data_IF_368645051864
#
_entry.id   IF_368645051864
#
_cell.length_a   1.000
_cell.length_b   1.000
_cell.length_c   1.000
_cell.angle_alpha   90.00
_cell.angle_beta   90.00
_cell.angle_gamma   90.00
#
_symmetry.space_group_name_H-M   'P 1'
#
loop_
_entity.id
_entity.type
_entity.pdbx_description
1 polymer ?
#
# COMPACT_ATOMS: atom_id res chain seq x y z
N UNK A 1 -13.72 -17.28 -14.21
CA UNK A 1 -13.66 -16.77 -15.49
C UNK A 1 -12.75 -15.67 -15.80
N UNK A 2 -12.17 -16.17 -16.70
CA UNK A 2 -10.73 -15.41 -17.34
C UNK A 2 -10.61 -14.83 -18.78
N UNK A 3 -11.10 -13.85 -18.77
CA UNK A 3 -10.63 -13.14 -19.92
C UNK A 3 -10.54 -11.20 -19.67
N UNK A 4 -9.32 -11.29 -20.02
CA UNK A 4 -8.15 -9.91 -20.98
C UNK A 4 -7.46 -9.90 -20.88
N UNK A 5 -6.98 -10.01 -22.38
CA UNK A 5 -5.81 -10.24 -22.43
C UNK A 5 -5.35 -8.42 -22.86
N UNK A 6 -3.89 -7.85 -21.97
CA UNK A 6 -4.07 -6.51 -22.44
C UNK A 6 -2.43 -6.63 -23.67
N UNK A 7 -2.58 -5.49 -24.22
CA UNK A 7 -1.41 -5.43 -25.54
C UNK A 7 -0.66 -6.53 -25.66
N UNK A 8 -1.33 -6.50 -27.68
CA UNK A 8 -0.07 -7.02 -28.43
C UNK A 8 0.96 -6.17 -28.86
N UNK A 9 2.24 -6.44 -28.79
CA UNK A 9 3.21 -5.97 -29.09
C UNK A 9 3.67 -6.15 -30.79
N UNK A 10 3.68 -5.52 -31.23
CA UNK A 10 3.96 -5.22 -32.60
C UNK A 10 5.01 -6.09 -33.40
N UNK A 11 5.42 -7.56 -32.85
CA UNK A 11 6.23 -8.74 -33.21
C UNK A 11 5.87 -10.39 -33.12
N UNK A 12 4.55 -10.21 -32.83
CA UNK A 12 3.41 -11.51 -32.78
C UNK A 12 4.16 -12.67 -31.79
N UNK A 13 4.63 -12.21 -30.93
CA UNK A 13 5.04 -13.03 -29.76
C UNK A 13 3.68 -12.53 -28.51
N UNK A 14 3.13 -13.55 -28.07
CA UNK A 14 1.78 -12.96 -27.24
C UNK A 14 2.33 -13.33 -25.68
N UNK A 15 2.73 -12.60 -24.81
CA UNK A 15 3.12 -12.99 -23.55
C UNK A 15 1.77 -13.13 -22.54
N UNK A 16 1.91 -14.13 -22.25
CA UNK A 16 0.32 -14.39 -21.52
C UNK A 16 0.42 -14.00 -19.82
N UNK A 17 -0.22 -12.95 -19.55
CA UNK A 17 0.00 -12.56 -18.11
C UNK A 17 -1.16 -13.48 -17.24
N UNK A 18 -1.17 -14.46 -16.69
CA UNK A 18 -2.03 -15.11 -15.69
C UNK A 18 -2.32 -13.96 -14.52
N UNK A 19 -3.50 -13.52 -14.25
CA UNK A 19 -3.92 -12.50 -12.87
C UNK A 19 -4.16 -13.60 -11.89
N UNK A 20 -2.82 -13.80 -11.12
CA UNK A 20 -3.45 -14.50 -9.80
C UNK A 20 -4.30 -13.74 -8.62
N UNK A 21 -5.27 -13.80 -7.91
CA UNK A 21 -5.98 -13.80 -6.97
C UNK A 21 -5.92 -14.02 -6.06
N UNK A 22 -4.53 -14.52 -5.48
CA UNK A 22 -3.62 -15.12 -3.99
C UNK A 22 -3.04 -13.91 -3.63
N UNK A 23 -3.22 -13.76 -2.17
CA UNK A 23 -2.53 -12.46 -1.50
C UNK A 23 -0.89 -13.18 -0.79
N UNK A 24 -0.74 -14.69 -1.29
CA UNK A 24 0.20 -15.08 -0.96
C UNK A 24 1.62 -14.99 -2.36
N UNK A 25 2.82 -14.62 -2.22
CA UNK A 25 3.93 -15.13 -3.34
C UNK A 25 3.85 -15.99 -3.54
N UNK A 26 4.01 -17.38 -2.70
CA UNK A 26 4.64 -18.38 -3.01
C UNK A 26 3.56 -19.46 -3.63
N UNK A 27 2.01 -18.85 -3.78
CA UNK A 27 1.18 -20.03 -4.51
C UNK A 27 1.31 -19.09 -5.54
N UNK A 28 1.45 -17.74 -6.33
CA UNK A 28 1.86 -17.44 -7.48
C UNK A 28 3.08 -17.75 -7.73
N UNK A 29 4.16 -18.31 -7.45
CA UNK A 29 5.37 -18.87 -8.09
C UNK A 29 4.72 -20.11 -8.25
N UNK A 30 4.38 -21.38 -7.17
CA UNK A 30 3.97 -22.00 -7.30
C UNK A 30 3.03 -22.69 -8.74
N UNK A 31 1.85 -21.76 -8.96
CA UNK A 31 0.93 -21.84 -9.79
C UNK A 31 1.72 -21.81 -11.27
N UNK A 32 2.76 -20.82 -11.46
CA UNK A 32 3.31 -20.42 -12.44
C UNK A 32 4.67 -21.27 -12.54
N UNK A 33 5.26 -22.03 -11.62
CA UNK A 33 6.29 -23.28 -11.66
C UNK A 33 5.47 -24.75 -12.14
N UNK A 34 4.46 -25.14 -11.87
CA UNK A 34 3.69 -26.31 -11.54
C UNK A 34 3.11 -27.02 -13.06
N UNK A 35 2.35 -25.44 -13.82
CA UNK A 35 1.29 -25.84 -14.98
C UNK A 35 2.58 -26.12 -16.40
N UNK A 36 3.82 -25.07 -16.38
CA UNK A 36 4.44 -25.09 -17.28
C UNK A 36 5.77 -26.17 -18.00
N UNK A 37 5.82 -26.92 -16.63
CA UNK A 37 6.94 -27.69 -17.19
C UNK A 37 7.17 -28.95 -18.05
N UNK A 38 5.89 -29.01 -18.05
CA UNK A 38 5.51 -30.10 -19.45
C UNK A 38 5.34 -29.78 -20.64
N UNK A 39 5.47 -28.53 -21.15
CA UNK A 39 4.88 -28.20 -22.84
C UNK A 39 6.19 -27.12 -23.44
N UNK A 40 7.28 -27.11 -22.82
CA UNK A 40 8.11 -26.26 -23.79
C UNK A 40 9.49 -26.34 -23.88
N UNK A 41 10.37 -26.25 -24.59
CA UNK A 41 11.69 -26.90 -24.70
C UNK A 41 12.68 -26.20 -24.04
N UNK A 42 13.78 -26.71 -23.11
CA UNK A 42 14.15 -26.30 -21.96
C UNK A 42 15.46 -24.95 -22.46
N UNK A 43 15.73 -25.18 -23.66
CA UNK A 43 16.66 -23.85 -24.31
C UNK A 43 15.77 -22.58 -24.52
N UNK A 44 14.12 -22.88 -25.43
CA UNK A 44 13.45 -21.68 -25.03
C UNK A 44 13.29 -20.87 -23.91
N UNK A 45 12.90 -21.81 -22.70
CA UNK A 45 12.85 -20.74 -21.40
C UNK A 45 14.07 -20.29 -20.85
N UNK A 46 15.33 -20.30 -21.41
CA UNK A 46 16.65 -19.95 -20.79
C UNK A 46 16.87 -18.50 -21.44
N UNK A 47 15.98 -18.87 -22.37
CA UNK A 47 16.16 -17.05 -23.34
C UNK A 47 14.97 -16.55 -22.62
N UNK A 48 13.35 -16.73 -22.49
CA UNK A 48 12.30 -15.76 -22.10
C UNK A 48 12.86 -15.78 -20.76
N UNK A 49 13.41 -16.47 -19.66
CA UNK A 49 13.94 -16.12 -18.20
C UNK A 49 14.90 -14.94 -18.30
N UNK A 50 15.77 -15.49 -19.32
CA UNK A 50 16.80 -14.43 -19.13
C UNK A 50 16.21 -12.97 -19.23
N UNK A 51 15.53 -13.01 -20.48
CA UNK A 51 15.01 -11.40 -21.18
C UNK A 51 14.43 -11.18 -20.27
N UNK A 52 13.41 -11.52 -19.18
CA UNK A 52 12.12 -11.52 -18.14
C UNK A 52 13.50 -10.85 -17.06
N UNK A 53 14.81 -11.41 -16.76
CA UNK A 53 15.21 -11.07 -15.95
C UNK A 53 16.14 -9.72 -16.36
N UNK A 54 17.10 -9.46 -17.40
CA UNK A 54 17.23 -8.27 -18.04
C UNK A 54 16.44 -7.43 -17.99
N UNK A 55 15.19 -7.60 -18.12
CA UNK A 55 13.46 -6.59 -18.29
C UNK A 55 13.84 -6.21 -16.80
N UNK A 56 13.99 -6.85 -15.81
CA UNK A 56 13.49 -6.10 -14.46
C UNK A 56 14.92 -5.45 -13.82
N UNK A 57 15.80 -5.66 -14.27
CA UNK A 57 17.32 -4.60 -13.69
C UNK A 57 18.29 -5.83 -14.06
N UNK A 58 19.23 -5.13 -13.76
CA UNK A 58 20.85 -5.92 -13.19
C UNK A 58 20.72 -6.26 -11.54
N UNK A 59 20.93 -7.27 -11.18
CA UNK A 59 20.94 -7.77 -9.63
C UNK A 59 22.18 -8.44 -9.88
N UNK A 60 23.21 -8.26 -11.14
CA UNK A 60 24.60 -9.31 -10.77
C UNK A 60 25.67 -9.07 -9.21
N UNK A 61 25.18 -7.98 -8.74
CA UNK A 61 26.08 -7.33 -7.71
C UNK A 61 25.40 -7.76 -6.26
N UNK A 62 24.49 -8.41 -6.49
CA UNK A 62 23.19 -9.17 -5.02
C UNK A 62 23.99 -10.61 -5.49
N UNK A 63 25.13 -10.93 -4.32
CA UNK A 63 25.51 -11.82 -4.32
C UNK A 63 24.78 -13.04 -2.56
N UNK A 64 23.90 -12.36 -2.07
CA UNK A 64 22.91 -13.06 -1.16
C UNK A 64 21.77 -13.34 -1.83
N UNK A 65 21.64 -14.42 -1.74
CA UNK A 65 20.43 -15.22 -1.94
C UNK A 65 19.15 -14.44 -1.48
N UNK A 66 18.44 -14.59 -0.29
CA UNK A 66 17.50 -13.88 -0.16
C UNK A 66 17.75 -12.25 -0.44
N UNK A 67 18.54 -11.90 -0.06
CA UNK A 67 18.48 -10.33 -1.04
C UNK A 67 17.54 -10.42 -2.92
N UNK A 68 18.48 -11.31 -2.82
CA UNK A 68 18.34 -11.24 -4.77
C UNK A 68 16.85 -11.84 -5.07
N UNK A 69 15.92 -12.70 -4.34
CA UNK A 69 14.96 -13.25 -4.32
C UNK A 69 13.90 -11.99 -3.99
N UNK A 70 14.79 -11.25 -2.78
CA UNK A 70 13.37 -10.37 -2.67
C UNK A 70 13.60 -8.97 -3.02
N UNK A 71 14.62 -9.16 -4.12
CA UNK A 71 14.99 -8.01 -5.20
C UNK A 71 14.11 -8.22 -6.08
N UNK A 72 14.11 -9.05 -6.67
CA UNK A 72 12.92 -9.89 -8.07
C UNK A 72 11.37 -9.80 -8.13
N UNK A 73 11.68 -10.12 -6.50
CA UNK A 73 10.15 -10.03 -5.74
C UNK A 73 9.47 -8.61 -5.97
N UNK A 74 10.56 -7.59 -6.15
CA UNK A 74 10.02 -6.40 -6.24
C UNK A 74 8.98 -6.16 -7.33
N UNK A 75 9.35 -6.40 -8.34
CA UNK A 75 8.69 -6.39 -10.39
C UNK A 75 7.14 -6.94 -10.14
N UNK A 76 6.81 -7.91 -8.78
CA UNK A 76 5.85 -8.75 -9.01
C UNK A 76 4.39 -8.03 -8.12
N UNK A 77 4.92 -6.68 -7.16
CA UNK A 77 4.24 -5.96 -6.34
C UNK A 77 2.93 -5.53 -7.42
N UNK A 78 1.96 -5.17 -6.80
CA UNK A 78 0.78 -4.10 -7.89
C UNK A 78 1.60 -2.84 -7.27
N UNK A 79 1.87 -2.08 -8.45
CA UNK A 79 1.75 -0.52 -8.23
C UNK A 79 0.93 -0.18 -9.38
N UNK A 80 0.95 1.25 -9.73
CA UNK A 80 0.16 2.01 -11.10
C UNK A 80 0.99 3.07 -11.22
N UNK A 81 1.52 2.37 -12.88
CA UNK A 81 2.52 3.17 -13.61
C UNK A 81 1.82 4.83 -13.60
N UNK A 82 2.56 5.80 -12.95
CA UNK A 82 2.33 7.19 -12.77
C UNK A 82 2.83 7.90 -14.18
N UNK A 83 4.10 8.04 -13.96
CA UNK A 83 5.13 8.93 -14.63
C UNK A 83 6.22 8.64 -15.47
N UNK A 84 6.59 8.96 -16.51
CA UNK A 84 8.06 8.69 -17.16
C UNK A 84 8.87 9.44 -16.70
N UNK A 85 10.35 9.64 -16.26
CA UNK A 85 10.94 10.89 -15.75
C UNK A 85 12.55 9.88 -16.26
N UNK A 86 12.79 10.86 -16.92
CA UNK A 86 13.77 10.80 -17.42
C UNK A 86 15.63 10.69 -17.04
N UNK A 87 16.05 10.16 -17.06
CA UNK A 87 17.55 10.04 -15.97
C UNK A 87 18.25 11.41 -16.13
N UNK A 88 18.09 11.80 -16.89
CA UNK A 88 18.70 13.70 -16.94
C UNK A 88 17.69 14.41 -16.00
N UNK A 89 16.18 14.35 -15.89
CA UNK A 89 15.59 14.24 -14.81
C UNK A 89 15.44 14.01 -13.57
N UNK A 90 16.46 13.35 -13.34
CA UNK A 90 16.88 12.83 -11.61
C UNK A 90 17.75 13.60 -11.33
N UNK A 91 18.04 13.79 -9.67
CA UNK A 91 19.54 13.72 -9.22
C UNK A 91 19.31 12.67 -7.94
N UNK A 92 20.87 12.59 -7.46
CA UNK A 92 21.26 11.63 -6.73
C UNK A 92 21.95 12.40 -5.82
N UNK A 93 21.06 12.87 -4.64
CA UNK A 93 21.62 13.27 -3.21
C UNK A 93 22.29 12.18 -2.14
N UNK A 94 23.20 13.10 -1.69
CA UNK A 94 24.04 12.42 -0.12
C UNK A 94 22.50 12.21 0.69
N UNK A 95 22.93 11.34 1.24
CA UNK A 95 21.79 10.61 2.92
C UNK A 95 22.16 12.02 3.64
N UNK A 96 21.20 12.14 4.67
CA UNK A 96 21.16 12.87 5.67
C UNK A 96 21.87 12.35 7.31
N UNK A 97 23.47 12.19 7.18
CA UNK A 97 24.09 11.54 8.28
C UNK A 97 24.01 12.41 9.49
N UNK A 98 24.31 11.84 10.30
CA UNK A 98 24.51 12.20 11.45
C UNK A 98 25.91 11.31 12.89
N UNK A 99 26.91 11.97 12.54
CA UNK A 99 28.17 11.18 13.13
C UNK A 99 27.67 11.27 14.74
N UNK A 100 27.51 10.14 15.56
CA UNK A 100 27.48 10.25 17.36
C UNK A 100 28.60 9.46 17.93
N UNK A 101 29.71 9.83 18.31
CA UNK A 101 30.69 8.92 18.39
C UNK A 101 31.63 8.14 17.23
N UNK A 102 31.75 6.71 17.32
CA UNK A 102 32.27 5.96 16.22
C UNK A 102 31.13 5.50 15.36
N UNK A 103 29.94 6.14 15.87
CA UNK A 103 28.74 5.38 14.78
C UNK A 103 28.00 6.60 13.87
N UNK A 104 27.98 6.28 13.00
CA UNK A 104 27.10 7.35 11.52
C UNK A 104 25.79 6.57 11.52
N UNK A 105 24.89 7.87 11.74
CA UNK A 105 23.40 7.45 11.58
C UNK A 105 22.67 8.16 10.27
N UNK A 106 22.24 7.12 9.28
CA UNK A 106 21.88 7.77 8.48
C UNK A 106 19.98 8.33 8.78
N UNK A 107 19.66 9.56 8.57
CA UNK A 107 17.92 10.14 9.15
C UNK A 107 17.02 10.11 8.22
N UNK A 108 18.02 9.77 6.24
CA UNK A 108 17.42 9.90 5.15
C UNK A 108 17.19 8.45 4.88
N UNK A 109 16.89 7.59 5.17
CA UNK A 109 16.86 5.95 4.36
C UNK A 109 15.96 5.78 4.11
N UNK A 110 15.45 5.57 2.84
CA UNK A 110 14.93 5.56 1.61
C UNK A 110 13.48 6.59 1.75
N UNK A 111 14.23 7.89 1.83
CA UNK A 111 13.22 8.71 1.67
C UNK A 111 13.98 10.00 0.79
N UNK A 112 13.20 10.16 -0.65
CA UNK A 112 13.82 11.38 -1.32
C UNK A 112 12.91 12.61 -1.45
N UNK A 113 12.67 13.49 -2.23
CA UNK A 113 11.84 14.56 -2.98
C UNK A 113 11.52 14.21 -4.36
N UNK A 114 10.13 15.33 -4.36
CA UNK A 114 9.18 15.19 -5.87
C UNK A 114 9.01 16.11 -5.87
N UNK A 115 9.42 16.85 -7.02
CA UNK A 115 8.78 18.36 -6.99
C UNK A 115 7.49 18.73 -7.63
N UNK A 116 6.93 19.62 -7.03
CA UNK A 116 5.64 20.17 -6.96
C UNK A 116 4.90 19.43 -8.45
N UNK A 117 5.44 20.23 -9.34
CA UNK A 117 4.47 19.60 -10.99
C UNK A 117 4.19 18.59 -11.04
N UNK A 118 5.51 17.41 -10.89
CA UNK A 118 5.35 15.61 -11.16
C UNK A 118 4.64 15.44 -10.05
N UNK A 119 4.31 15.92 -8.85
CA UNK A 119 3.55 15.11 -7.84
C UNK A 119 1.97 15.58 -7.93
N UNK A 120 1.68 16.86 -8.79
CA UNK A 120 0.34 17.14 -9.33
C UNK A 120 -0.19 16.44 -10.46
N UNK A 121 1.05 15.87 -11.73
CA UNK A 121 0.69 14.96 -12.72
C UNK A 121 -0.06 13.98 -12.14
N UNK A 122 0.99 12.94 -10.92
CA UNK A 122 0.80 12.03 -10.72
C UNK A 122 -0.34 11.55 -9.83
N UNK A 123 -0.48 12.91 -9.02
CA UNK A 123 -1.96 12.96 -7.91
C UNK A 123 -3.00 13.27 -9.22
N UNK A 124 -2.97 13.59 -10.39
CA UNK A 124 -4.21 13.88 -11.39
C UNK A 124 -4.01 12.15 -11.95
N UNK A 125 -3.34 11.58 -12.16
CA UNK A 125 -3.79 10.29 -13.07
C UNK A 125 -3.84 8.80 -12.01
N UNK A 126 -3.64 9.28 -10.55
CA UNK A 126 -4.10 8.70 -9.68
C UNK A 126 -5.60 8.93 -9.10
N UNK A 127 -6.27 9.64 -9.64
CA UNK A 127 -7.40 10.34 -9.45
C UNK A 127 -7.67 10.66 -7.91
N UNK A 128 -6.45 11.78 -7.24
CA UNK A 128 -6.84 12.20 -6.09
C UNK A 128 -8.03 13.17 -5.42
N UNK A 129 -8.10 13.48 -5.27
CA UNK A 129 -9.11 14.97 -4.79
C UNK A 129 -8.07 15.85 -4.57
N UNK A 130 -7.15 15.99 -3.94
CA UNK A 130 -5.76 17.15 -3.62
C UNK A 130 -4.74 16.26 -4.06
N UNK A 131 -3.30 16.43 -4.26
CA UNK A 131 -2.11 16.21 -4.23
C UNK A 131 -1.70 15.54 -2.78
N UNK A 132 -1.25 14.33 -2.83
CA UNK A 132 -0.57 14.11 -1.76
C UNK A 132 1.02 14.46 -1.44
N UNK A 133 1.39 14.62 0.36
CA UNK A 133 2.77 15.23 0.13
C UNK A 133 3.55 14.24 0.54
N UNK A 134 3.13 13.00 0.36
CA UNK A 134 4.39 11.71 -0.23
C UNK A 134 3.75 10.87 -0.79
N UNK A 135 4.63 10.14 -1.52
CA UNK A 135 4.31 9.08 -2.44
C UNK A 135 5.10 8.03 -2.17
N UNK A 136 4.67 6.55 -1.46
CA UNK A 136 5.71 5.58 -1.44
C UNK A 136 5.60 5.15 -3.23
N UNK A 137 6.58 4.88 -3.75
CA UNK A 137 7.35 4.69 -5.12
C UNK A 137 8.32 3.67 -5.32
N UNK A 138 8.45 3.23 -6.21
CA UNK A 138 9.58 2.20 -7.10
C UNK A 138 9.43 2.78 -8.92
N UNK A 139 10.73 2.88 -8.84
CA UNK A 139 11.43 3.77 -10.04
C UNK A 139 13.00 3.30 -10.31
N UNK A 140 12.95 2.37 -11.88
CA UNK A 140 14.24 2.28 -11.88
C UNK A 140 15.84 1.60 -11.04
N UNK A 141 14.65 0.46 -10.03
CA UNK A 141 15.73 -0.09 -8.82
C UNK A 141 15.78 0.40 -7.25
N UNK A 142 15.44 2.02 -7.68
CA UNK A 142 14.55 2.92 -6.36
C UNK A 142 13.57 2.65 -5.89
N UNK A 143 13.46 2.49 -4.02
CA UNK A 143 12.49 1.88 -3.90
C UNK A 143 12.44 2.31 -2.40
N UNK A 144 11.27 3.19 -2.08
CA UNK A 144 11.26 4.21 -1.03
C UNK A 144 10.10 5.07 -1.18
N UNK A 145 9.86 6.03 -0.10
CA UNK A 145 9.66 7.31 -0.42
C UNK A 145 9.65 8.36 -0.74
N UNK A 146 9.03 9.41 -1.90
CA UNK A 146 8.93 11.00 -1.85
C UNK A 146 8.59 12.04 -1.15
N UNK A 147 8.65 12.75 -0.68
CA UNK A 147 7.96 14.05 -0.17
C UNK A 147 7.61 15.36 -1.06
N UNK A 148 7.10 15.55 -1.22
CA UNK A 148 6.77 17.19 -2.16
C UNK A 148 7.69 17.98 -1.34
N UNK A 149 8.88 18.67 -2.72
CA UNK A 149 9.29 19.23 -2.29
C UNK A 149 9.00 20.92 -3.04
N UNK A 150 8.51 21.63 -2.75
CA UNK A 150 8.06 22.65 -3.62
C UNK A 150 9.51 23.80 -4.13
N UNK A 151 10.41 23.35 -2.87
CA UNK A 151 11.70 24.19 -3.58
C UNK A 151 12.87 23.93 -4.24
N UNK A 152 12.57 22.41 -4.66
CA UNK A 152 13.09 21.64 -5.68
C UNK A 152 13.26 22.42 -7.47
N UNK A 153 13.83 22.08 -8.35
CA UNK A 153 13.77 22.15 -9.66
C UNK A 153 13.66 20.80 -10.29
N UNK A 154 14.26 20.25 -9.66
CA UNK A 154 14.58 18.84 -10.33
C UNK A 154 13.30 17.54 -9.73
N UNK A 155 12.85 16.86 -10.93
CA UNK A 155 11.23 16.41 -10.85
C UNK A 155 11.96 15.08 -9.63
N UNK A 156 12.42 14.43 -9.42
CA UNK A 156 13.41 13.29 -8.64
C UNK A 156 14.53 13.53 -7.89
N UNK A 157 14.40 13.78 -6.35
CA UNK A 157 15.56 13.94 -6.25
C UNK A 157 15.99 12.37 -4.87
N UNK A 158 16.49 11.27 -5.60
CA UNK A 158 16.75 10.06 -4.44
C UNK A 158 18.00 10.30 -3.96
N UNK A 159 18.06 9.26 -2.92
CA UNK A 159 19.30 8.90 -2.54
C UNK A 159 20.00 7.85 -2.69
N UNK A 160 21.05 7.59 -2.23
CA UNK A 160 21.91 6.13 -2.44
C UNK A 160 21.51 5.05 -1.65
N UNK A 161 20.50 5.66 -0.39
CA UNK A 161 20.56 4.57 0.57
C UNK A 161 18.91 3.29 -0.54
N UNK A 162 18.14 4.79 -1.36
CA UNK A 162 17.15 4.23 -2.15
C UNK A 162 17.64 3.56 -2.95
N UNK A 163 18.72 2.71 -3.37
CA UNK A 163 18.97 2.14 -4.67
C UNK A 163 19.39 0.67 -4.43
N UNK A 164 18.40 0.31 -4.83
CA UNK A 164 18.60 -1.36 -4.22
C UNK A 164 18.96 -2.61 -5.39
N UNK A 165 19.21 -1.87 -6.32
CA UNK A 165 19.97 -2.92 -8.02
C UNK A 165 19.68 -1.74 -9.33
N UNK A 166 20.65 -1.92 -9.82
CA UNK A 166 20.81 -1.16 -11.07
C UNK A 166 19.80 -0.88 -12.17
N UNK A 167 19.15 -0.29 -12.96
CA UNK A 167 17.59 -0.30 -14.09
C UNK A 167 18.17 0.92 -14.78
N UNK A 168 17.77 0.68 -15.87
CA UNK A 168 17.32 1.70 -17.27
C UNK A 168 15.90 2.09 -17.26
N UNK A 169 15.06 1.87 -16.15
CA UNK A 169 13.80 1.68 -16.17
C UNK A 169 12.92 3.14 -15.64
N UNK A 170 12.45 3.83 -16.67
CA UNK A 170 12.77 5.15 -16.21
C UNK A 170 10.69 5.43 -15.83
N UNK A 171 10.43 4.37 -15.91
CA UNK A 171 9.01 4.23 -15.03
C UNK A 171 8.80 4.93 -13.73
N UNK A 172 7.94 5.68 -13.27
CA UNK A 172 7.74 6.11 -11.92
C UNK A 172 6.01 5.24 -11.42
N UNK A 173 6.78 4.32 -10.57
CA UNK A 173 5.08 3.58 -10.07
C UNK A 173 5.08 3.90 -8.94
N UNK A 174 3.94 3.94 -8.22
CA UNK A 174 3.28 4.71 -6.89
C UNK A 174 2.40 3.54 -6.98
N UNK A 175 3.12 2.81 -5.31
CA UNK A 175 2.53 1.54 -4.82
C UNK A 175 1.00 2.70 -3.29
N UNK A 176 1.26 3.90 -2.78
CA UNK A 176 0.46 4.05 -2.59
C UNK A 176 1.03 5.35 -1.58
N UNK A 177 -0.40 6.14 -1.26
CA UNK A 177 0.09 7.70 -0.89
C UNK A 177 -0.09 8.07 0.55
N UNK A 178 0.21 9.43 0.52
CA UNK A 178 -0.09 9.83 2.20
C UNK A 178 -1.66 9.94 1.84
N UNK A 179 -2.78 9.17 2.89
CA UNK A 179 -4.01 9.81 3.64
C UNK A 179 -4.24 9.12 4.77
N UNK A 180 -5.26 10.03 5.03
CA UNK A 180 -5.99 9.35 6.61
C UNK A 180 -6.08 7.54 6.27
N UNK A 181 -6.12 6.98 7.29
CA UNK A 181 -5.46 5.80 7.43
C UNK A 181 -6.49 5.55 9.38
N UNK A 182 -7.36 5.11 9.51
CA UNK A 182 -7.86 4.67 10.86
C UNK A 182 -6.71 3.84 11.83
N UNK A 183 -6.38 4.22 12.95
CA UNK A 183 -5.66 3.82 13.75
C UNK A 183 -6.31 2.87 14.82
N UNK A 184 -5.98 1.86 15.04
CA UNK A 184 -6.51 0.91 15.91
C UNK A 184 -4.99 0.25 17.05
N UNK A 185 -5.29 -0.17 18.45
CA UNK A 185 -4.52 -0.82 19.02
C UNK A 185 -4.64 -2.25 18.55
N UNK A 186 -3.56 -2.86 18.84
CA UNK A 186 -3.41 -4.29 19.09
C UNK A 186 -2.95 -4.91 20.30
N UNK A 187 -2.98 -6.13 20.84
CA UNK A 187 -2.55 -6.80 21.94
C UNK A 187 -0.82 -6.20 21.96
N UNK A 188 -0.21 -6.24 20.99
CA UNK A 188 1.38 -5.97 20.95
C UNK A 188 1.28 -4.45 21.23
N UNK A 189 0.78 -3.27 20.83
CA UNK A 189 0.91 -2.07 21.51
C UNK A 189 0.60 -1.92 22.80
N UNK A 190 -1.07 -2.92 23.34
CA UNK A 190 -1.02 -2.71 24.34
C UNK A 190 -0.10 -3.48 25.58
N UNK A 191 0.48 -3.94 25.40
CA UNK A 191 1.30 -4.50 26.02
C UNK A 191 2.75 -3.73 26.76
N UNK A 192 3.18 -3.44 25.25
CA UNK A 192 4.05 -2.35 25.03
C UNK A 192 3.89 -1.34 26.03
N UNK A 193 2.48 -0.72 25.79
CA UNK A 193 2.08 0.39 26.65
C UNK A 193 1.83 0.11 28.15
N UNK A 194 1.23 -0.88 28.28
CA UNK A 194 1.21 -1.67 29.78
C UNK A 194 2.80 -1.58 30.48
N UNK A 195 4.08 -2.28 29.68
CA UNK A 195 5.03 -2.17 30.61
C UNK A 195 5.67 -0.55 30.66
N UNK A 196 5.20 0.59 29.60
CA UNK A 196 5.54 1.73 30.09
C UNK A 196 4.99 2.52 30.93
N UNK A 197 3.47 2.01 31.57
CA UNK A 197 3.13 2.17 33.04
C UNK A 197 1.99 2.74 32.79
N UNK A 198 0.78 3.09 31.43
CA UNK A 198 -0.26 2.69 31.04
C UNK A 198 -0.92 1.92 31.93
N UNK A 199 -2.06 2.44 32.58
CA UNK A 199 -3.03 1.76 33.57
C UNK A 199 -3.89 0.73 32.35
N UNK A 200 -4.31 -0.29 32.92
CA UNK A 200 -5.65 -0.96 32.45
C UNK A 200 -6.62 -0.12 32.13
N UNK A 201 -7.03 0.60 33.30
CA UNK A 201 -8.42 1.24 33.26
C UNK A 201 -8.26 1.98 31.83
N UNK A 202 -7.14 2.64 31.55
CA UNK A 202 -7.13 3.20 30.21
C UNK A 202 -7.67 2.54 28.71
N UNK A 203 -7.54 1.49 28.61
CA UNK A 203 -7.34 0.62 27.04
C UNK A 203 -8.90 0.13 27.75
N UNK A 204 -9.62 -0.24 28.65
CA UNK A 204 -10.67 -1.04 29.24
C UNK A 204 -11.77 0.46 29.08
N UNK A 205 -11.81 1.50 29.15
CA UNK A 205 -12.35 2.65 28.91
C UNK A 205 -12.82 2.88 27.76
N UNK A 206 -11.45 2.37 26.65
CA UNK A 206 -11.19 2.96 25.42
C UNK A 206 -11.86 1.36 24.92
N UNK A 207 -12.08 0.62 25.21
CA UNK A 207 -13.15 -0.76 24.62
C UNK A 207 -14.38 -0.25 24.84
N UNK A 208 -15.12 -0.36 26.26
CA UNK A 208 -16.29 0.07 26.69
C UNK A 208 -16.74 1.49 25.41
N UNK A 209 -15.87 2.64 25.67
CA UNK A 209 -16.45 3.66 24.23
C UNK A 209 -16.87 2.76 23.04
N UNK A 210 -15.78 2.10 22.46
CA UNK A 210 -15.44 1.35 21.06
C UNK A 210 -17.38 0.64 21.02
N UNK A 211 -17.47 0.31 21.90
CA UNK A 211 -18.42 -1.03 22.31
C UNK A 211 -19.36 -0.10 21.95
N UNK A 212 -19.72 0.94 23.06
CA UNK A 212 -20.80 2.33 22.53
C UNK A 212 -20.72 2.47 21.60
N UNK A 213 -19.69 3.21 20.92
CA UNK A 213 -20.12 3.57 19.77
C UNK A 213 -20.95 2.94 18.90
N UNK A 214 -20.23 1.46 18.44
CA UNK A 214 -20.75 0.44 17.64
C UNK A 214 -22.22 0.16 17.77
N UNK A 215 -22.90 0.18 19.00
CA UNK A 215 -24.29 0.09 19.55
C UNK A 215 -24.66 1.16 19.09
N UNK A 216 -24.71 2.28 19.20
CA UNK A 216 -24.95 3.81 18.36
C UNK A 216 -25.31 3.55 17.29
N UNK A 217 -24.51 2.69 16.15
CA UNK A 217 -24.92 2.32 14.82
C UNK A 217 -26.18 2.54 14.33
N UNK A 218 -26.55 1.15 15.41
CA UNK A 218 -27.92 0.78 15.18
C UNK A 218 -29.44 1.94 15.49
N UNK A 219 -28.92 2.66 15.90
CA UNK A 219 -30.13 3.72 16.45
C UNK A 219 -29.95 4.89 16.21
N UNK A 220 -28.68 5.46 15.70
CA UNK A 220 -28.56 7.65 15.63
C UNK A 220 -28.15 6.99 13.98
N UNK A 221 -28.92 7.81 12.61
CA UNK A 221 -28.54 7.73 11.42
C UNK A 221 -27.28 8.48 11.23
N UNK A 222 -27.10 9.35 12.18
CA UNK A 222 -25.94 9.86 12.17
C UNK A 222 -24.33 9.53 12.51
N UNK A 223 -24.42 8.87 13.67
CA UNK A 223 -23.54 8.31 13.94
C UNK A 223 -22.92 6.72 13.13
N UNK A 224 -23.81 6.17 12.42
CA UNK A 224 -23.96 5.04 11.65
C UNK A 224 -23.32 5.94 10.45
N UNK A 225 -23.59 7.28 9.93
CA UNK A 225 -22.98 7.61 8.62
C UNK A 225 -21.43 7.88 9.37
N UNK A 226 -21.23 8.37 10.44
CA UNK A 226 -19.88 8.77 10.68
C UNK A 226 -19.22 7.50 10.76
N UNK A 227 -19.74 6.21 11.33
CA UNK A 227 -18.58 4.92 11.50
C UNK A 227 -18.74 4.09 10.29
N UNK A 228 -19.51 4.23 9.23
CA UNK A 228 -19.47 3.90 7.84
C UNK A 228 -18.35 4.67 6.94
N UNK A 229 -18.04 6.14 7.67
CA UNK A 229 -16.98 6.80 7.30
C UNK A 229 -15.56 6.48 7.48
N UNK A 230 -15.67 5.85 8.58
CA UNK A 230 -14.01 5.98 9.72
C UNK A 230 -13.84 4.69 9.53
N UNK A 231 -14.57 3.71 9.51
CA UNK A 231 -14.47 2.01 9.74
C UNK A 231 -14.75 0.97 8.43
N UNK A 232 -15.63 1.73 7.82
CA UNK A 232 -15.68 0.97 6.65
C UNK A 232 -15.26 1.21 5.48
N UNK A 233 -14.45 0.45 4.71
CA UNK A 233 -13.96 0.82 2.97
C UNK A 233 -14.71 -0.12 2.14
N UNK A 234 -15.61 0.55 0.88
CA UNK A 234 -15.95 -0.38 -0.10
C UNK A 234 -17.14 -0.07 -0.52
N UNK A 235 -17.75 -0.63 -2.02
CA UNK A 235 -19.13 0.07 -2.25
C UNK A 235 -20.14 -0.16 -1.60
N UNK A 236 -20.76 -1.13 -0.95
CA UNK A 236 -21.31 -1.12 0.01
C UNK A 236 -21.57 -0.24 1.03
N UNK A 237 -20.83 0.49 1.86
CA UNK A 237 -20.50 1.38 2.52
C UNK A 237 -21.54 2.70 1.52
N UNK A 238 -20.81 2.73 0.54
CA UNK A 238 -21.45 3.97 -0.35
C UNK A 238 -22.57 3.66 -0.43
N UNK A 239 -23.28 2.81 -0.57
CA UNK A 239 -24.83 2.56 -0.67
C UNK A 239 -25.62 2.95 0.48
N UNK A 240 -24.67 2.02 1.66
CA UNK A 240 -25.65 2.64 3.00
C UNK A 240 -25.16 4.09 3.26
N UNK A 241 -24.50 4.78 3.20
CA UNK A 241 -24.50 6.02 3.39
C UNK A 241 -25.05 6.86 2.80
N UNK A 242 -25.68 6.57 1.48
CA UNK A 242 -26.33 7.27 0.34
C UNK A 242 -28.30 6.88 1.14
N UNK A 243 -28.55 5.85 1.75
CA UNK A 243 -29.43 5.28 2.27
C UNK A 243 -29.62 5.84 3.74
N UNK A 244 -28.48 6.23 4.20
CA UNK A 244 -28.76 7.16 5.47
C UNK A 244 -29.13 8.57 5.14
N UNK A 245 -28.22 8.94 4.19
CA UNK A 245 -28.62 10.68 3.61
C UNK A 245 -29.85 11.16 3.24
N UNK A 246 -30.48 9.61 2.50
CA UNK A 246 -32.46 9.74 2.02
C UNK A 246 -32.66 9.78 3.09
N UNK A 247 -32.66 9.43 4.55
CA UNK A 247 -33.34 9.40 5.56
C UNK A 247 -33.88 8.47 6.21
N UNK A 248 -33.69 6.91 5.71
CA UNK A 248 -33.66 5.67 6.15
C UNK A 248 -33.45 5.44 7.42
N UNK A 249 -33.92 5.09 8.30
CA UNK A 249 -33.76 4.65 9.82
C UNK A 249 -32.94 3.49 9.78
N UNK A 250 -32.34 3.52 10.74
CA UNK A 250 -31.26 2.04 10.57
C UNK A 250 -32.51 1.03 11.45
N UNK A 251 -33.21 1.24 11.80
CA UNK A 251 -34.22 0.34 12.89
C UNK A 251 -35.48 -0.04 12.06
N UNK A 252 -35.72 0.41 11.05
CA UNK A 252 -36.94 0.86 10.34
C UNK A 252 -36.56 0.01 8.82
N UNK A 253 -35.47 0.34 8.26
CA UNK A 253 -35.51 -0.22 6.74
C UNK A 253 -34.66 -1.64 7.07
N UNK A 254 -35.08 -2.68 6.62
CA UNK A 254 -34.81 -4.30 6.75
C UNK A 254 -33.13 -4.34 6.52
N UNK A 255 -32.99 -3.71 5.00
CA UNK A 255 -31.53 -3.98 4.57
C UNK A 255 -30.58 -3.36 5.33
N UNK A 256 -30.62 -2.27 5.66
CA UNK A 256 -30.09 -1.12 6.45
C UNK A 256 -29.40 -1.66 7.64
N UNK A 257 -30.67 -2.42 8.34
CA UNK A 257 -30.57 -3.04 9.62
C UNK A 257 -29.47 -3.97 9.66
N UNK A 258 -29.89 -4.80 8.72
CA UNK A 258 -29.22 -6.28 9.03
C UNK A 258 -27.60 -5.85 8.48
N UNK A 259 -27.57 -4.86 7.73
CA UNK A 259 -26.08 -4.51 7.05
C UNK A 259 -25.15 -3.96 8.36
N UNK A 260 -26.16 -3.16 9.10
CA UNK A 260 -25.37 -1.98 10.18
C UNK A 260 -25.63 -3.30 11.63
N UNK A 261 -26.43 -4.02 11.66
CA UNK A 261 -25.87 -5.13 12.46
C UNK A 261 -24.59 -6.08 12.33
N UNK A 262 -24.69 -6.70 10.54
CA UNK A 262 -23.42 -7.07 10.46
C UNK A 262 -22.26 -6.63 10.34
N UNK A 263 -22.41 -5.52 10.34
CA UNK A 263 -21.10 -4.41 10.47
C UNK A 263 -20.48 -4.60 12.02
N UNK A 264 -21.18 -3.98 13.12
CA UNK A 264 -21.26 -3.77 14.26
C UNK A 264 -20.75 -5.93 14.46
N UNK A 265 -21.33 -6.58 14.42
CA UNK A 265 -20.92 -8.10 14.32
C UNK A 265 -19.65 -8.54 14.48
N UNK A 266 -19.00 -8.20 12.98
CA UNK A 266 -17.89 -7.77 12.83
C UNK A 266 -17.10 -7.58 13.22
N UNK A 267 -16.92 -6.06 13.82
CA UNK A 267 -15.92 -5.38 14.67
C UNK A 267 -15.89 -5.46 16.09
N UNK A 268 -16.90 -5.83 16.40
CA UNK A 268 -16.90 -6.80 17.80
C UNK A 268 -15.87 -8.56 17.50
N UNK A 269 -16.18 -9.02 16.84
CA UNK A 269 -15.46 -10.31 16.24
C UNK A 269 -14.08 -9.36 16.23
N UNK A 270 -13.81 -8.32 15.50
CA UNK A 270 -12.10 -8.19 15.39
C UNK A 270 -11.32 -7.93 16.75
N UNK A 271 -12.41 -6.78 17.47
CA UNK A 271 -12.14 -6.66 18.63
C UNK A 271 -11.63 -7.83 20.17
N UNK A 272 -12.82 -9.15 19.75
CA UNK A 272 -12.60 -10.28 20.51
C UNK A 272 -11.18 -10.98 20.22
N UNK A 273 -11.07 -11.34 19.13
CA UNK A 273 -9.92 -11.91 18.36
C UNK A 273 -9.20 -11.47 18.42
N UNK A 274 -8.31 -10.01 17.74
CA UNK A 274 -7.03 -9.17 18.05
C UNK A 274 -6.68 -8.15 18.37
N UNK A 275 -7.92 -7.88 19.55
CA UNK A 275 -7.97 -6.82 20.60
C UNK A 275 -7.71 -5.22 19.73
N UNK A 276 -8.58 -5.35 18.74
CA UNK A 276 -8.67 -4.22 17.69
C UNK A 276 -9.56 -3.03 18.26
N UNK A 277 -8.75 -2.29 19.21
CA UNK A 277 -9.53 -0.77 19.77
C UNK A 277 -9.35 0.42 18.76
N UNK A 278 -10.46 0.88 18.04
CA UNK A 278 -10.12 2.05 17.56
C UNK A 278 -9.80 3.53 18.34
N UNK A 279 -8.59 4.02 17.70
CA UNK A 279 -8.02 4.93 18.24
C UNK A 279 -8.80 6.35 17.61
N UNK A 280 -9.74 6.74 18.64
CA UNK A 280 -9.94 7.91 17.95
C UNK A 280 -9.13 9.42 18.35
N UNK A 281 -8.58 9.76 16.91
CA UNK A 281 -8.43 11.44 17.09
C UNK A 281 -9.40 12.36 17.35
N UNK A 282 -8.95 13.16 18.73
CA UNK A 282 -9.95 13.76 18.80
C UNK A 282 -9.22 15.33 18.17
N UNK A 283 -9.64 16.24 17.33
CA UNK A 283 -8.92 17.32 16.88
C UNK A 283 -8.29 17.95 17.46
N UNK A 284 -7.35 18.11 18.06
CA UNK A 284 -6.34 19.06 18.81
C UNK A 284 -6.75 20.38 18.36
#
# INVERSE_FOLDING_TARGET
SVSRVISEANSGESILFFHCKSSNAWDCLGVVFMLYGFLFDRWEWRLIVGAALEWMGDFREIRNVAKYCARLGQSFGSSRETASVGIDEIEVIPDVEVKRGEATYCFSEGIGKIFEELARKVATKLRCNSVPSAFQIRYGGYKGVVAVDPTSSVKLSLRKSMCKYKSDNTKLDVLDWCKFRPCFLNRQIITLLSNLGVKDRAFKKMQSEAIDKLNAILIDPWRAQKALEMMFAGEISKVLKEMLICGYKPNAEPFLSMMLQTFRASKLMDMRLKTKIFVQMEEL
#
